data_IF_086050448395
#
_entry.id   IF_086050448395
#
_cell.length_a   1.000
_cell.length_b   1.000
_cell.length_c   1.000
_cell.angle_alpha   90.00
_cell.angle_beta   90.00
_cell.angle_gamma   90.00
#
_symmetry.space_group_name_H-M   'P 1'
#
loop_
_entity.id
_entity.type
_entity.pdbx_description
1 polymer ?
#
# COMPACT_ATOMS: atom_id res chain seq x y z
N UNK A 1 -3.57 0.62 -12.10
CA UNK A 1 -3.40 -0.55 -12.68
C UNK A 1 -4.54 -1.44 -13.70
N UNK A 2 -5.74 -0.69 -13.25
CA UNK A 2 -7.25 -1.73 -13.83
C UNK A 2 -6.79 -1.00 -15.23
N UNK A 3 -6.61 0.40 -15.50
CA UNK A 3 -6.86 0.91 -16.60
C UNK A 3 -6.25 0.12 -17.96
N UNK A 4 -5.13 -0.70 -17.80
CA UNK A 4 -4.80 -1.67 -19.04
C UNK A 4 -5.30 -3.13 -18.83
N UNK A 5 -5.82 -3.74 -17.88
CA UNK A 5 -6.48 -5.06 -17.80
C UNK A 5 -7.20 -5.40 -19.07
N UNK A 6 -8.49 -4.81 -19.63
CA UNK A 6 -9.15 -4.82 -20.86
C UNK A 6 -8.62 -5.05 -21.85
N UNK A 7 -7.36 -4.38 -22.42
CA UNK A 7 -6.39 -4.49 -23.43
C UNK A 7 -5.52 -5.33 -23.35
N UNK A 8 -5.10 -6.07 -22.53
CA UNK A 8 -4.15 -7.24 -22.25
C UNK A 8 -4.47 -8.49 -21.54
N UNK A 9 -4.37 -9.78 -22.02
CA UNK A 9 -4.32 -11.12 -21.20
C UNK A 9 -3.99 -10.84 -20.10
N UNK A 10 -2.58 -10.14 -19.37
CA UNK A 10 -2.21 -10.53 -18.43
C UNK A 10 -1.36 -9.04 -17.90
N UNK A 11 -0.93 -8.46 -17.03
CA UNK A 11 -0.55 -7.27 -16.07
C UNK A 11 0.54 -8.24 -15.01
N UNK A 12 1.55 -8.41 -15.49
CA UNK A 12 2.85 -8.37 -14.77
C UNK A 12 3.45 -7.56 -13.82
N UNK A 13 3.25 -7.67 -12.63
CA UNK A 13 4.51 -6.11 -12.07
C UNK A 13 5.98 -7.14 -11.68
N UNK A 14 7.35 -6.15 -12.17
CA UNK A 14 8.25 -6.60 -11.57
C UNK A 14 8.88 -6.33 -10.43
N UNK A 15 9.78 -6.93 -10.07
CA UNK A 15 10.80 -5.70 -8.79
C UNK A 15 11.57 -5.02 -9.98
N UNK A 16 11.77 -3.91 -9.15
CA UNK A 16 12.77 -3.06 -10.26
C UNK A 16 14.16 -3.01 -9.52
N UNK A 17 13.88 -3.45 -8.04
CA UNK A 17 15.34 -3.71 -8.51
C UNK A 17 16.05 -4.90 -8.49
N UNK A 18 15.80 -6.11 -8.59
CA UNK A 18 16.24 -7.21 -9.15
C UNK A 18 16.24 -7.58 -10.46
N UNK A 19 15.08 -6.72 -11.69
CA UNK A 19 15.57 -6.42 -12.82
C UNK A 19 16.77 -5.32 -13.08
N UNK A 20 17.03 -4.66 -12.19
CA UNK A 20 17.83 -4.16 -12.44
C UNK A 20 19.35 -4.77 -12.08
N UNK A 21 18.94 -5.57 -11.02
CA UNK A 21 20.47 -6.45 -10.80
C UNK A 21 20.69 -7.48 -12.03
N UNK A 22 19.83 -7.81 -12.85
CA UNK A 22 20.01 -8.72 -13.67
C UNK A 22 19.86 -8.15 -15.12
N UNK A 23 19.24 -7.34 -15.58
CA UNK A 23 19.23 -6.35 -16.95
C UNK A 23 19.58 -5.00 -16.72
N UNK A 24 21.42 -4.62 -15.94
CA UNK A 24 21.41 -3.33 -16.52
C UNK A 24 21.65 -2.68 -17.02
N UNK A 25 21.09 -1.42 -17.87
CA UNK A 25 21.19 -0.33 -18.96
C UNK A 25 21.54 0.56 -18.58
N UNK A 26 22.51 1.21 -19.17
CA UNK A 26 23.36 2.43 -19.08
C UNK A 26 22.34 3.75 -19.52
N UNK A 27 21.80 3.62 -20.33
CA UNK A 27 20.58 4.97 -20.89
C UNK A 27 19.42 3.93 -20.43
N UNK A 28 18.81 4.55 -19.37
CA UNK A 28 17.24 4.38 -19.26
C UNK A 28 16.13 5.10 -20.40
N UNK A 29 15.20 4.19 -21.21
CA UNK A 29 14.51 4.76 -21.46
C UNK A 29 13.32 3.86 -21.84
N UNK A 30 12.34 4.14 -21.95
CA UNK A 30 10.86 2.97 -21.50
C UNK A 30 11.11 2.27 -22.42
N UNK A 31 11.50 2.31 -23.96
CA UNK A 31 11.36 1.81 -25.05
C UNK A 31 12.61 0.30 -24.95
N UNK A 32 13.76 0.88 -24.14
CA UNK A 32 14.41 -0.73 -24.01
C UNK A 32 14.47 -1.61 -22.69
N UNK A 33 13.85 -0.51 -22.06
CA UNK A 33 12.74 -0.78 -20.43
C UNK A 33 12.05 -1.76 -21.17
N UNK A 34 10.79 -1.97 -21.72
CA UNK A 34 10.27 -2.34 -22.07
C UNK A 34 10.33 -3.87 -23.26
N UNK A 35 11.36 -3.68 -23.97
CA UNK A 35 12.31 -4.32 -24.89
C UNK A 35 12.96 -5.67 -23.94
N UNK A 36 13.45 -5.19 -22.93
CA UNK A 36 14.36 -5.78 -21.86
C UNK A 36 13.16 -6.40 -20.92
N UNK A 37 12.28 -6.04 -20.09
CA UNK A 37 10.87 -6.69 -19.38
C UNK A 37 10.23 -8.11 -20.49
N UNK A 38 10.01 -8.01 -21.91
CA UNK A 38 9.80 -8.69 -22.52
C UNK A 38 10.59 -9.60 -23.02
N UNK A 39 11.77 -9.73 -23.01
CA UNK A 39 12.62 -10.92 -22.94
C UNK A 39 12.76 -11.61 -21.64
N UNK A 40 12.89 -10.60 -20.62
CA UNK A 40 13.03 -11.63 -18.96
C UNK A 40 11.58 -12.17 -19.14
N UNK A 41 10.56 -11.73 -19.55
CA UNK A 41 8.90 -12.57 -19.53
C UNK A 41 8.99 -13.89 -20.63
N UNK A 42 9.92 -13.15 -21.63
CA UNK A 42 9.53 -14.36 -22.26
C UNK A 42 10.75 -15.63 -22.07
N UNK A 43 11.94 -15.37 -21.26
CA UNK A 43 12.73 -16.58 -20.77
C UNK A 43 12.13 -17.04 -20.05
N UNK A 44 11.28 -16.80 -18.89
CA UNK A 44 11.03 -16.84 -17.60
C UNK A 44 11.60 -16.72 -16.60
N UNK A 45 12.49 -15.49 -16.38
CA UNK A 45 13.33 -14.80 -15.46
C UNK A 45 12.91 -13.40 -15.45
N UNK A 46 11.61 -13.46 -15.22
CA UNK A 46 10.76 -11.98 -14.33
C UNK A 46 10.74 -12.07 -13.34
N UNK A 47 11.80 -11.40 -12.43
CA UNK A 47 11.15 -11.17 -11.06
C UNK A 47 10.35 -10.69 -10.68
N UNK A 48 8.47 -11.65 -11.01
CA UNK A 48 7.27 -10.76 -10.65
C UNK A 48 7.08 -10.88 -8.83
N UNK A 49 6.35 -9.80 -8.90
CA UNK A 49 5.70 -9.45 -7.24
C UNK A 49 4.81 -9.75 -7.52
N UNK A 50 3.83 -10.49 -6.21
CA UNK A 50 2.56 -10.53 -6.04
C UNK A 50 1.86 -9.39 -6.13
N UNK A 51 0.91 -10.02 -6.67
CA UNK A 51 -0.24 -8.27 -7.30
C UNK A 51 -1.70 -8.85 -6.70
N UNK A 52 -2.42 -7.75 -5.69
CA UNK A 52 -3.46 -8.23 -5.27
C UNK A 52 -4.61 -8.18 -5.98
N UNK A 53 -5.66 -8.81 -5.74
CA UNK A 53 -6.92 -8.79 -6.73
C UNK A 53 -7.55 -7.77 -6.47
N UNK A 54 -8.53 -7.69 -7.07
CA UNK A 54 -9.67 -6.30 -7.03
C UNK A 54 -10.18 -5.80 -5.49
N UNK A 55 -10.52 -7.45 -5.62
CA UNK A 55 -11.42 -7.89 -4.07
C UNK A 55 -10.39 -7.50 -2.67
N UNK A 56 -9.48 -8.18 -2.78
CA UNK A 56 -8.41 -8.14 -1.70
C UNK A 56 -8.16 -6.75 -1.69
N UNK A 57 -7.53 -5.75 -2.95
CA UNK A 57 -7.35 -4.18 -2.67
C UNK A 57 -8.40 -4.04 -2.03
N UNK A 58 -9.89 -3.82 -1.98
CA UNK A 58 -10.86 -3.61 -1.31
C UNK A 58 -10.96 -3.80 -0.02
N UNK A 59 -11.08 -5.03 0.43
CA UNK A 59 -11.00 -5.21 1.50
C UNK A 59 -9.79 -4.45 2.28
N UNK A 60 -8.38 -4.28 1.65
CA UNK A 60 -7.46 -3.75 2.18
C UNK A 60 -7.56 -2.22 2.52
N UNK A 61 -8.67 -1.42 1.65
CA UNK A 61 -9.07 -0.36 1.65
C UNK A 61 -9.72 0.07 3.00
N UNK A 62 -11.14 -0.89 2.99
CA UNK A 62 -11.96 -0.76 3.91
C UNK A 62 -11.00 -1.07 5.84
N UNK A 63 -10.54 -1.98 5.63
CA UNK A 63 -8.91 -2.02 6.96
C UNK A 63 -8.53 -1.12 7.12
N UNK A 64 -8.15 -0.59 6.05
CA UNK A 64 -6.87 0.82 6.68
C UNK A 64 -7.80 1.82 6.87
N UNK A 65 -8.85 2.38 6.26
CA UNK A 65 -9.91 3.35 6.77
C UNK A 65 -10.13 2.86 7.94
N UNK A 66 -10.99 2.24 8.16
CA UNK A 66 -10.71 1.72 9.65
C UNK A 66 -9.97 1.89 10.65
N UNK A 67 -8.57 1.43 10.46
CA UNK A 67 -7.63 1.28 11.11
C UNK A 67 -7.12 3.56 11.53
N UNK A 68 -7.21 3.77 10.32
CA UNK A 68 -7.38 5.43 10.44
C UNK A 68 -8.12 6.64 11.31
N UNK A 69 -9.46 5.59 11.30
CA UNK A 69 -10.65 6.28 12.29
C UNK A 69 -10.43 5.81 13.82
N UNK A 70 -10.12 4.66 13.75
CA UNK A 70 -9.73 4.04 15.21
C UNK A 70 -8.82 5.02 16.01
N UNK A 71 -7.26 5.09 14.78
CA UNK A 71 -6.29 6.06 15.37
C UNK A 71 -6.46 7.25 15.33
N UNK A 72 -7.61 8.51 14.63
CA UNK A 72 -8.43 9.12 14.62
C UNK A 72 -8.25 9.57 16.31
N UNK A 73 -9.97 8.51 16.31
CA UNK A 73 -10.90 8.62 17.93
C UNK A 73 -9.34 8.38 19.12
N UNK A 74 -8.44 7.67 19.32
CA UNK A 74 -7.75 7.51 20.28
C UNK A 74 -6.53 8.06 20.21
N UNK A 75 -6.37 9.23 19.39
CA UNK A 75 -5.48 10.14 19.33
C UNK A 75 -6.70 11.42 19.82
N UNK A 76 -7.67 11.87 19.80
CA UNK A 76 -8.30 12.73 19.78
C UNK A 76 -8.98 12.38 21.26
N UNK A 77 -8.66 10.87 21.94
CA UNK A 77 -9.11 10.88 23.57
C UNK A 77 -7.99 10.82 24.17
N UNK A 78 -6.83 10.97 23.90
CA UNK A 78 -5.74 11.14 24.44
C UNK A 78 -5.44 12.17 24.26
N UNK A 79 -5.93 13.14 23.62
CA UNK A 79 -5.24 14.67 24.03
C UNK A 79 -6.57 15.35 24.57
N UNK A 80 -8.34 15.14 24.82
CA UNK A 80 -8.83 15.16 25.64
C UNK A 80 -8.52 14.44 27.11
N UNK A 81 -8.08 13.53 27.49
CA UNK A 81 -7.52 13.35 28.80
C UNK A 81 -5.89 14.15 29.04
N UNK A 82 -4.97 14.41 28.15
CA UNK A 82 -4.16 15.24 28.45
C UNK A 82 -4.39 16.96 28.81
N UNK A 83 -5.51 17.30 28.15
CA UNK A 83 -6.08 18.64 28.67
C UNK A 83 -7.14 18.15 29.75
N UNK A 84 -7.78 17.34 30.32
CA UNK A 84 -7.78 17.28 31.69
C UNK A 84 -6.70 17.43 32.47
N UNK A 85 -6.11 16.35 32.09
CA UNK A 85 -4.92 16.12 33.64
C UNK A 85 -4.46 17.70 33.75
N UNK A 86 -3.95 18.22 32.83
CA UNK A 86 -3.27 19.59 33.05
C UNK A 86 -3.95 20.49 33.90
N UNK A 87 -5.25 19.94 34.08
CA UNK A 87 -6.75 20.63 34.53
C UNK A 87 -6.70 20.90 36.09
N UNK A 88 -6.20 19.55 36.49
CA UNK A 88 -6.60 18.40 37.69
C UNK A 88 -7.93 18.36 37.83
N UNK A 89 -8.31 18.14 36.33
CA UNK A 89 -9.64 17.36 36.54
C UNK A 89 -9.85 15.90 36.63
N UNK A 90 -10.79 15.15 37.52
CA UNK A 90 -10.52 13.80 37.46
C UNK A 90 -11.29 13.29 36.56
N UNK A 91 -11.11 12.21 36.24
CA UNK A 91 -11.70 11.62 35.05
C UNK A 91 -12.93 10.96 35.23
N UNK A 92 -13.64 10.99 34.29
CA UNK A 92 -14.89 10.40 34.29
C UNK A 92 -15.09 9.18 33.37
N UNK A 93 -14.86 7.77 33.74
CA UNK A 93 -14.70 7.07 32.85
C UNK A 93 -16.05 6.20 32.14
N UNK A 94 -17.00 6.89 32.16
CA UNK A 94 -18.31 6.30 31.83
C UNK A 94 -18.90 6.39 30.26
N UNK A 95 -18.64 7.66 29.56
CA UNK A 95 -19.36 7.79 28.30
C UNK A 95 -18.39 7.57 26.93
N UNK A 96 -17.07 8.23 27.40
CA UNK A 96 -15.91 8.80 26.22
C UNK A 96 -15.17 7.95 26.17
N UNK A 97 -15.41 6.20 26.62
CA UNK A 97 -14.38 5.49 26.10
C UNK A 97 -14.64 4.23 26.13
N UNK A 98 -16.24 3.98 25.38
CA UNK A 98 -16.79 2.92 24.66
C UNK A 98 -16.01 2.08 24.05
N UNK A 99 -15.94 0.95 24.13
CA UNK A 99 -15.90 -0.28 23.00
C UNK A 99 -16.39 -0.70 22.07
#
# INVERSE_FOLDING_TARGET
MRLLMPFVHRVAIANPLQVRAIAWAKVKTDKIDAATLARLHAAQFLPEVWMPTEEVELQRRCIAERAQLVSQMTRLKNRIQSILHANLIPRETARIYGK
#
